data_IF_929328685188
#
_entry.id   IF_929328685188
#
_cell.length_a   1.000
_cell.length_b   1.000
_cell.length_c   1.000
_cell.angle_alpha   90.00
_cell.angle_beta   90.00
_cell.angle_gamma   90.00
#
_symmetry.space_group_name_H-M   'P 1'
#
loop_
_entity.id
_entity.type
_entity.pdbx_description
1 polymer ?
#
# COMPACT_ATOMS: atom_id res chain seq x y z
N UNK A 1 -37.35 -4.87 -29.28
CA UNK A 1 -36.19 -5.21 -29.64
C UNK A 1 -35.33 -4.20 -28.50
N UNK A 2 -34.60 -5.36 -27.58
CA UNK A 2 -34.05 -4.70 -26.22
C UNK A 2 -32.52 -6.01 -26.21
N UNK A 3 -31.81 -6.38 -26.57
CA UNK A 3 -30.73 -7.08 -27.04
C UNK A 3 -29.54 -5.96 -27.13
N UNK A 4 -28.53 -5.48 -26.62
CA UNK A 4 -27.17 -4.47 -26.91
C UNK A 4 -26.45 -4.18 -25.42
N UNK A 5 -26.80 -4.44 -23.99
CA UNK A 5 -26.52 -4.33 -23.06
C UNK A 5 -25.73 -4.53 -22.14
N UNK A 6 -25.40 -5.93 -22.32
CA UNK A 6 -24.79 -6.77 -21.63
C UNK A 6 -23.52 -7.13 -21.81
N UNK A 7 -23.11 -6.72 -23.13
CA UNK A 7 -21.43 -7.44 -23.65
C UNK A 7 -20.42 -6.81 -23.67
N UNK A 8 -20.42 -5.81 -22.84
CA UNK A 8 -19.20 -4.48 -22.88
C UNK A 8 -19.17 -4.56 -20.82
N UNK A 9 -19.62 -5.10 -20.11
CA UNK A 9 -19.45 -5.38 -18.43
C UNK A 9 -18.72 -6.55 -18.21
N UNK A 10 -18.85 -7.21 -19.33
CA UNK A 10 -18.18 -8.78 -18.65
C UNK A 10 -16.54 -8.70 -19.33
N UNK A 11 -16.53 -7.87 -20.27
CA UNK A 11 -14.54 -7.93 -21.20
C UNK A 11 -13.86 -7.10 -20.37
N UNK A 12 -14.59 -6.26 -19.73
CA UNK A 12 -12.90 -5.19 -18.37
C UNK A 12 -12.68 -5.72 -17.02
N UNK A 13 -13.62 -6.93 -16.14
CA UNK A 13 -13.13 -7.65 -15.65
C UNK A 13 -12.02 -8.85 -15.68
N UNK A 14 -12.14 -9.34 -16.91
CA UNK A 14 -10.82 -10.61 -17.20
C UNK A 14 -9.57 -9.65 -17.54
N UNK A 15 -10.19 -8.72 -17.70
CA UNK A 15 -8.68 -8.04 -18.09
C UNK A 15 -7.89 -7.48 -16.80
N UNK A 16 -8.68 -7.26 -16.22
CA UNK A 16 -8.41 -6.83 -14.19
C UNK A 16 -7.67 -7.75 -14.12
N UNK A 17 -8.06 -8.99 -14.34
CA UNK A 17 -7.64 -10.10 -13.27
C UNK A 17 -6.18 -10.77 -13.71
N UNK A 18 -6.18 -10.12 -15.19
CA UNK A 18 -4.40 -10.57 -15.52
C UNK A 18 -3.34 -9.45 -15.72
N UNK A 19 -3.54 -8.32 -14.94
CA UNK A 19 -2.46 -6.92 -14.64
C UNK A 19 -2.51 -6.87 -13.13
N UNK A 20 -2.49 -8.22 -12.27
CA UNK A 20 -2.19 -8.38 -11.11
C UNK A 20 -1.76 -9.37 -10.83
N UNK A 21 -1.38 -10.24 -11.75
CA UNK A 21 0.35 -10.94 -12.12
C UNK A 21 1.45 -10.12 -12.57
N UNK A 22 2.25 -9.73 -11.80
CA UNK A 22 3.76 -9.32 -12.51
C UNK A 22 4.35 -10.02 -11.45
N UNK A 23 5.03 -11.35 -12.18
CA UNK A 23 5.97 -12.24 -11.63
C UNK A 23 7.10 -11.02 -11.28
N UNK A 24 7.14 -11.58 -9.71
CA UNK A 24 8.54 -11.68 -9.61
C UNK A 24 10.00 -11.40 -10.19
N UNK A 25 10.44 -10.05 -10.54
CA UNK A 25 11.76 -9.66 -10.64
C UNK A 25 12.01 -8.65 -9.22
N UNK A 26 12.87 -8.90 -8.07
CA UNK A 26 13.08 -8.15 -7.35
C UNK A 26 14.55 -8.32 -7.21
N UNK A 27 15.53 -7.30 -7.08
CA UNK A 27 16.88 -8.20 -6.54
C UNK A 27 17.25 -8.45 -5.31
N UNK A 28 16.74 -9.62 -5.01
CA UNK A 28 17.12 -10.18 -3.51
C UNK A 28 18.33 -10.15 -3.06
N UNK A 29 18.94 -9.44 -1.62
CA UNK A 29 19.74 -10.14 -0.97
C UNK A 29 19.87 -11.20 -0.42
N UNK A 30 20.96 -12.51 0.10
CA UNK A 30 20.04 -13.89 -0.06
C UNK A 30 19.62 -14.51 0.71
N UNK A 31 18.46 -14.89 0.36
CA UNK A 31 17.75 -16.35 0.96
C UNK A 31 17.60 -16.10 2.41
N UNK A 32 16.64 -15.91 3.06
CA UNK A 32 15.49 -16.46 3.98
C UNK A 32 14.26 -16.99 3.50
N UNK A 33 14.22 -18.55 3.42
CA UNK A 33 13.06 -18.89 3.24
C UNK A 33 11.59 -18.73 3.45
N UNK A 34 10.32 -18.63 2.59
CA UNK A 34 9.34 -17.96 2.99
C UNK A 34 9.04 -19.07 3.88
N UNK A 35 8.89 -17.46 5.48
CA UNK A 35 7.82 -18.51 6.73
C UNK A 35 6.68 -18.18 5.70
N UNK A 36 5.25 -19.35 6.21
CA UNK A 36 4.43 -19.00 6.17
C UNK A 36 3.52 -17.88 6.59
N UNK A 37 2.86 -16.69 6.33
CA UNK A 37 2.38 -15.66 6.33
C UNK A 37 1.73 -15.28 7.51
N UNK A 38 2.45 -14.76 8.50
CA UNK A 38 1.34 -14.47 10.06
C UNK A 38 1.08 -13.32 9.32
N UNK A 39 -0.24 -13.65 9.08
CA UNK A 39 -1.54 -12.18 8.65
C UNK A 39 -1.85 -11.66 10.03
N UNK A 40 -0.65 -10.33 10.26
CA UNK A 40 -1.14 -9.69 11.06
C UNK A 40 -2.36 -9.13 11.00
N UNK A 41 -3.15 -8.53 12.20
CA UNK A 41 -4.23 -7.47 12.69
C UNK A 41 -3.70 -6.68 12.31
N UNK A 42 -5.23 -5.59 11.95
CA UNK A 42 -5.01 -3.92 12.00
C UNK A 42 -4.31 -3.74 13.09
N UNK A 43 -4.93 -4.30 14.43
CA UNK A 43 -4.31 -3.63 15.56
C UNK A 43 -2.73 -3.49 15.83
N UNK A 44 -2.37 -4.85 14.84
CA UNK A 44 -1.15 -5.02 15.29
C UNK A 44 0.24 -4.44 14.29
N UNK A 45 -0.88 -4.02 13.25
CA UNK A 45 -0.21 -3.07 12.20
C UNK A 45 -0.07 -1.53 12.71
N UNK A 46 -1.39 -1.04 13.54
CA UNK A 46 -1.37 -0.31 14.01
C UNK A 46 0.22 0.12 15.25
N UNK A 47 0.02 -0.80 15.99
CA UNK A 47 1.01 -1.11 16.91
C UNK A 47 2.59 -0.36 16.23
N UNK A 48 2.64 -1.48 15.19
CA UNK A 48 3.84 -1.33 14.63
C UNK A 48 4.64 -0.96 13.39
N UNK A 49 3.46 0.09 12.94
CA UNK A 49 3.81 1.43 12.64
C UNK A 49 3.88 2.51 13.79
N UNK A 50 3.65 2.69 14.23
CA UNK A 50 3.94 3.56 15.68
C UNK A 50 5.18 2.67 16.48
N UNK A 51 5.93 2.01 16.44
CA UNK A 51 6.84 1.23 17.09
C UNK A 51 8.48 2.48 16.72
N UNK A 52 9.04 2.38 17.79
CA UNK A 52 10.33 3.02 17.72
C UNK A 52 11.39 2.19 16.97
N UNK A 53 11.29 0.75 16.77
CA UNK A 53 11.94 -0.10 15.95
C UNK A 53 11.85 0.01 14.72
N UNK A 54 12.89 0.41 13.53
CA UNK A 54 12.52 0.19 12.30
C UNK A 54 12.07 -0.93 11.79
N UNK A 55 12.74 -2.14 11.80
CA UNK A 55 12.14 -3.24 11.71
C UNK A 55 11.19 -3.92 11.61
N UNK A 56 10.57 -3.43 12.83
CA UNK A 56 9.11 -3.38 13.24
C UNK A 56 8.62 -2.69 12.55
N UNK A 57 8.42 -1.26 12.23
CA UNK A 57 7.81 -0.29 10.96
C UNK A 57 8.19 -0.58 9.92
N UNK A 58 8.97 -1.11 9.71
CA UNK A 58 8.91 -2.07 7.98
C UNK A 58 8.06 -3.38 7.79
N UNK A 59 7.91 -4.25 9.23
CA UNK A 59 6.98 -5.33 8.91
C UNK A 59 6.01 -4.86 8.73
N UNK A 60 5.39 -4.21 9.71
CA UNK A 60 4.08 -3.13 9.66
C UNK A 60 3.44 -3.22 8.76
N UNK A 61 4.40 -2.33 8.30
CA UNK A 61 4.20 -1.35 7.11
C UNK A 61 4.27 -2.06 5.43
N UNK A 62 4.84 -3.34 5.74
CA UNK A 62 5.05 -4.32 4.27
C UNK A 62 3.16 -5.14 4.65
N UNK A 63 3.15 -5.75 6.02
CA UNK A 63 1.70 -6.26 6.35
C UNK A 63 0.75 -5.22 5.97
N UNK A 64 0.42 -3.87 6.47
CA UNK A 64 -0.49 -2.87 5.79
C UNK A 64 -0.81 -2.46 4.19
N UNK A 65 0.46 -2.80 3.46
CA UNK A 65 0.55 -2.22 1.77
C UNK A 65 -0.02 -3.83 1.53
N UNK A 66 -0.18 -5.49 2.00
CA UNK A 66 -0.72 -6.31 1.43
C UNK A 66 -1.83 -6.72 2.02
N UNK A 67 -2.10 -6.07 3.18
CA UNK A 67 -3.65 -6.48 3.77
C UNK A 67 -4.62 -5.41 2.88
N UNK A 68 -3.95 -3.86 1.93
CA UNK A 68 -4.89 -2.98 1.43
C UNK A 68 -4.47 -3.92 0.04
N UNK A 69 -3.52 -4.82 -0.45
CA UNK A 69 -3.72 -5.04 -1.54
C UNK A 69 -4.19 -6.23 -1.87
N UNK A 70 -4.95 -7.44 -1.04
CA UNK A 70 -5.31 -8.58 -1.20
C UNK A 70 -6.81 -8.65 -1.04
N UNK A 71 -7.62 -7.61 -0.23
CA UNK A 71 -8.94 -7.62 0.38
C UNK A 71 -9.74 -7.34 -0.78
N UNK A 72 -10.83 -7.87 -1.16
CA UNK A 72 -11.89 -7.34 -2.01
C UNK A 72 -12.37 -5.88 -1.67
N UNK A 73 -12.14 -6.03 0.01
CA UNK A 73 -13.18 -4.83 0.54
C UNK A 73 -11.87 -4.43 1.51
N UNK A 74 -11.10 -3.67 1.14
CA UNK A 74 -9.67 -3.17 2.06
C UNK A 74 -10.31 -2.36 3.27
N UNK A 75 -9.85 -2.46 4.78
CA UNK A 75 -10.33 -1.65 5.40
C UNK A 75 -9.96 -0.38 5.36
N UNK A 76 -9.93 0.79 4.40
CA UNK A 76 -9.67 1.68 3.89
C UNK A 76 -9.61 2.94 5.08
N UNK A 77 -11.18 3.07 4.99
CA UNK A 77 -11.57 3.70 6.60
C UNK A 77 -10.24 3.50 7.65
N UNK A 78 -10.89 2.45 8.21
CA UNK A 78 -10.23 2.13 9.59
C UNK A 78 -8.46 2.38 9.29
N UNK A 79 -7.31 2.55 8.30
CA UNK A 79 -6.15 2.93 7.81
C UNK A 79 -6.44 4.43 8.25
N UNK A 80 -7.45 5.16 7.74
CA UNK A 80 -7.32 6.82 7.55
C UNK A 80 -7.98 6.89 9.16
N UNK A 81 -9.27 6.67 9.98
CA UNK A 81 -9.14 6.76 11.11
C UNK A 81 -8.39 6.30 12.13
N UNK A 82 -7.28 5.15 11.87
CA UNK A 82 -6.37 5.20 12.55
C UNK A 82 -5.26 6.01 12.77
N UNK A 83 -4.99 6.90 11.80
CA UNK A 83 -4.22 7.65 11.60
C UNK A 83 -3.06 7.97 11.13
N UNK A 84 -3.27 6.59 10.15
CA UNK A 84 -1.54 5.48 9.65
C UNK A 84 -1.42 6.47 7.98
N UNK A 85 -1.96 7.29 7.50
CA UNK A 85 -1.42 8.24 6.52
C UNK A 85 -0.45 9.09 7.01
N UNK A 86 -0.78 9.86 7.83
CA UNK A 86 0.39 10.63 8.83
C UNK A 86 1.62 10.23 8.92
N UNK A 87 1.70 9.08 9.45
CA UNK A 87 2.50 8.01 9.94
C UNK A 87 3.63 7.53 8.35
N UNK A 88 2.70 7.20 7.68
CA UNK A 88 3.33 6.58 6.48
C UNK A 88 4.20 7.92 5.81
N UNK A 89 3.17 9.06 5.27
CA UNK A 89 3.85 10.44 5.15
C UNK A 89 5.27 10.69 5.81
N UNK A 90 5.47 10.31 7.47
CA UNK A 90 7.01 10.63 8.37
C UNK A 90 7.29 9.90 7.33
N UNK A 91 6.87 8.78 7.32
CA UNK A 91 8.09 7.39 6.71
C UNK A 91 9.02 7.81 5.44
N UNK A 92 8.12 8.56 4.35
CA UNK A 92 8.70 9.08 3.01
C UNK A 92 9.78 10.02 2.98
N UNK A 93 9.68 11.23 4.25
CA UNK A 93 10.57 11.60 4.53
C UNK A 93 11.96 11.46 5.42
N UNK A 94 11.92 9.88 5.60
CA UNK A 94 13.07 9.84 6.11
C UNK A 94 14.02 9.44 5.65
N UNK A 95 14.77 9.47 5.06
CA UNK A 95 15.86 9.02 3.83
C UNK A 95 16.95 7.99 4.65
N UNK A 96 16.98 7.70 5.50
CA UNK A 96 17.44 6.86 6.72
C UNK A 96 17.08 5.29 6.35
N UNK A 97 16.01 4.98 5.90
CA UNK A 97 15.22 3.52 5.81
C UNK A 97 14.60 3.88 4.31
N UNK A 98 15.34 3.50 3.24
CA UNK A 98 14.77 3.73 1.71
C UNK A 98 14.27 3.02 1.34
N UNK A 99 13.87 1.32 1.90
CA UNK A 99 13.32 0.16 2.16
C UNK A 99 11.78 0.14 3.02
N UNK A 100 11.94 1.05 3.88
CA UNK A 100 10.49 1.62 4.73
C UNK A 100 10.15 2.53 4.07
N UNK A 101 10.89 4.01 3.64
CA UNK A 101 9.73 4.59 2.42
C UNK A 101 9.29 4.26 1.11
N UNK A 102 10.11 3.03 0.39
CA UNK A 102 9.49 2.63 -0.64
C UNK A 102 8.18 1.81 -0.31
N UNK A 103 8.06 0.75 0.91
CA UNK A 103 6.56 0.54 1.31
C UNK A 103 5.56 1.44 1.49
N UNK A 104 6.06 2.34 2.49
CA UNK A 104 5.44 3.51 2.68
C UNK A 104 4.34 4.22 1.19
N UNK A 105 5.41 4.50 0.41
CA UNK A 105 5.18 4.81 -0.59
C UNK A 105 3.75 3.92 -1.37
N UNK A 106 4.32 2.94 -1.20
CA UNK A 106 3.28 1.96 -1.98
C UNK A 106 1.78 1.92 -0.93
N UNK A 107 1.76 1.35 0.18
CA UNK A 107 0.99 1.54 0.53
C UNK A 107 -0.22 2.95 0.73
N UNK A 108 0.59 4.35 0.43
CA UNK A 108 0.00 5.45 0.19
C UNK A 108 -0.94 5.37 -0.95
N UNK A 109 -0.07 4.97 -2.07
CA UNK A 109 -0.91 4.73 -3.46
C UNK A 109 -1.84 3.54 -3.44
N UNK A 110 -1.71 2.54 -2.63
CA UNK A 110 -3.12 2.02 -2.46
C UNK A 110 -4.14 2.29 -1.66
N UNK A 111 -3.97 3.28 -0.31
CA UNK A 111 -4.60 4.01 0.23
C UNK A 111 -5.52 4.98 -0.98
N UNK A 112 -4.74 5.36 -1.73
CA UNK A 112 -5.13 6.49 -2.64
C UNK A 112 -6.14 6.46 -3.60
N UNK A 113 -6.77 4.56 -4.28
CA UNK A 113 -7.20 3.79 -4.58
C UNK A 113 -8.41 4.76 -4.37
N UNK A 114 -9.55 4.79 -3.10
CA UNK A 114 -10.32 5.00 -2.87
C UNK A 114 -10.96 6.62 -2.66
N UNK A 115 -12.20 7.49 -3.31
CA UNK A 115 -12.48 8.64 -3.41
C UNK A 115 -12.02 9.62 -2.23
N UNK A 116 -12.81 9.04 -1.56
CA UNK A 116 -11.99 9.79 0.16
C UNK A 116 -11.03 9.72 0.97
N UNK A 117 -10.38 8.67 0.66
CA UNK A 117 -9.17 8.31 1.11
C UNK A 117 -7.72 8.96 0.04
N UNK A 118 -8.18 9.71 -0.86
CA UNK A 118 -7.12 10.08 -1.50
C UNK A 118 -7.45 11.92 -1.38
N UNK A 119 -8.34 12.03 -0.42
CA UNK A 119 -8.62 13.86 -0.03
C UNK A 119 -7.61 14.05 1.69
N UNK A 120 -7.93 12.55 2.08
CA UNK A 120 -7.02 12.16 3.47
C UNK A 120 -5.51 12.24 3.14
N UNK A 121 -4.91 11.39 1.77
CA UNK A 121 -3.55 11.30 1.56
C UNK A 121 -3.18 12.38 1.09
N UNK A 122 -3.69 14.09 0.83
CA UNK A 122 -3.48 14.54 0.23
C UNK A 122 -3.15 15.70 1.36
N UNK A 123 -4.73 15.81 2.64
CA UNK A 123 -4.39 16.59 3.42
C UNK A 123 -3.53 16.46 4.43
N UNK A 124 -2.70 15.23 4.88
CA UNK A 124 -1.91 14.98 5.47
C UNK A 124 -0.57 15.18 4.85
N UNK A 125 0.03 15.71 3.85
CA UNK A 125 0.78 16.22 3.01
C UNK A 125 1.85 15.57 2.55
N UNK A 126 1.53 14.22 1.63
CA UNK A 126 1.69 13.28 1.00
C UNK A 126 2.87 13.29 -0.28
N UNK A 127 2.07 15.12 -1.19
CA UNK A 127 2.29 15.22 -2.37
C UNK A 127 3.52 15.75 -2.63
N UNK A 128 4.17 16.33 -1.58
CA UNK A 128 5.53 17.07 -1.50
C UNK A 128 6.83 16.16 -1.10
N UNK A 129 6.57 14.86 -0.33
CA UNK A 129 7.56 13.85 0.16
C UNK A 129 7.39 12.41 -1.09
N UNK A 130 6.31 12.44 -1.76
CA UNK A 130 6.64 11.76 -3.10
C UNK A 130 6.98 12.65 -4.28
N UNK A 131 7.35 13.58 -4.57
CA UNK A 131 7.55 14.44 -5.84
C UNK A 131 9.25 14.33 -5.48
N UNK A 132 9.71 14.48 -4.13
CA UNK A 132 11.21 14.60 -3.71
C UNK A 132 11.83 13.23 -3.87
N UNK A 133 10.92 12.17 -3.86
CA UNK A 133 11.45 10.70 -4.26
C UNK A 133 11.42 9.96 -5.63
N UNK A 134 11.36 11.42 -7.02
CA UNK A 134 11.06 11.23 -8.07
C UNK A 134 13.02 11.34 -8.71
N UNK A 135 13.28 10.79 -9.34
CA UNK A 135 14.74 11.37 -9.67
C UNK A 135 14.45 12.19 -10.77
N UNK A 136 16.00 13.11 -10.09
CA UNK A 136 16.40 14.19 -10.92
C UNK A 136 16.49 14.14 -11.82
N UNK A 137 15.88 14.42 -12.84
CA UNK A 137 16.39 14.52 -14.48
C UNK A 137 17.51 15.49 -14.86
#
# INVERSE_FOLDING_TARGET
>A
MTISLELRKTKKDEQVLKRRNIDDVSPEPPSEKPAKGVSLSLDEIIKGVNSSDPVVCFQATQAARKMLSWEQNPPLNSFVEAGLISRLVEFLKSSLHSYLQFEAAWALTNIASGMEQIQAVVEAGAILPLIELLPRT
#
